data_IF_178487179795
#
_entry.id   IF_178487179795
#
_cell.length_a   1.000
_cell.length_b   1.000
_cell.length_c   1.000
_cell.angle_alpha   90.00
_cell.angle_beta   90.00
_cell.angle_gamma   90.00
#
_symmetry.space_group_name_H-M   'P 1'
#
loop_
_entity.id
_entity.type
_entity.pdbx_description
1 polymer ?
#
# COMPACT_ATOMS: atom_id res chain seq x y z
N UNK A 1 34.42 25.63 -15.95
CA UNK A 1 33.48 23.99 -16.15
C UNK A 1 31.87 24.92 -16.72
N UNK A 2 31.83 24.70 -17.82
CA UNK A 2 30.70 25.06 -18.95
C UNK A 2 29.19 24.09 -18.30
N UNK A 3 28.35 24.57 -17.42
CA UNK A 3 26.97 23.63 -16.91
C UNK A 3 26.23 23.56 -18.35
N UNK A 4 26.31 22.39 -18.79
CA UNK A 4 25.34 21.90 -19.56
C UNK A 4 23.45 21.83 -19.61
N UNK A 5 23.63 22.78 -20.11
CA UNK A 5 22.31 23.19 -20.17
C UNK A 5 21.27 22.51 -21.02
N UNK A 6 20.16 21.69 -20.44
CA UNK A 6 19.50 20.91 -20.99
C UNK A 6 18.70 21.54 -22.58
N UNK A 7 18.30 20.58 -23.21
CA UNK A 7 17.78 20.88 -24.37
C UNK A 7 16.17 21.56 -23.44
N UNK A 8 15.34 22.23 -24.14
CA UNK A 8 14.20 22.43 -23.78
C UNK A 8 12.90 21.13 -23.72
N UNK A 9 13.09 20.13 -25.09
CA UNK A 9 12.91 18.98 -24.57
C UNK A 9 13.50 18.14 -23.77
N UNK A 10 14.44 17.63 -23.33
CA UNK A 10 15.29 17.05 -22.24
C UNK A 10 14.10 17.32 -20.63
N UNK A 11 14.55 18.87 -20.55
CA UNK A 11 12.91 19.60 -19.55
C UNK A 11 12.49 18.98 -18.93
N UNK A 12 11.11 18.86 -20.52
CA UNK A 12 9.73 18.63 -20.59
C UNK A 12 9.75 17.04 -20.47
N UNK A 13 10.61 16.34 -21.16
CA UNK A 13 10.57 15.16 -20.59
C UNK A 13 11.16 14.37 -19.16
N UNK A 14 11.86 15.25 -18.68
CA UNK A 14 12.15 15.17 -17.41
C UNK A 14 11.27 15.30 -16.10
N UNK A 15 10.04 16.14 -16.49
CA UNK A 15 9.47 16.87 -15.73
C UNK A 15 8.22 15.90 -15.53
N UNK A 16 7.85 15.33 -17.04
CA UNK A 16 7.24 14.37 -16.99
C UNK A 16 7.45 13.00 -16.08
N UNK A 17 8.39 12.66 -16.64
CA UNK A 17 9.27 11.13 -15.89
C UNK A 17 8.74 11.28 -14.39
N UNK A 18 9.66 12.22 -13.55
CA UNK A 18 8.99 12.88 -12.66
C UNK A 18 7.36 13.02 -12.05
N UNK A 19 6.58 13.75 -12.53
CA UNK A 19 5.36 13.37 -12.74
C UNK A 19 5.06 11.91 -12.39
N UNK A 20 5.03 11.63 -13.51
CA UNK A 20 4.03 9.57 -13.49
C UNK A 20 5.21 9.51 -12.29
N UNK A 21 6.39 9.40 -11.67
CA UNK A 21 6.96 8.62 -10.33
C UNK A 21 6.09 9.24 -9.35
N UNK A 22 5.88 10.61 -9.04
CA UNK A 22 5.18 11.02 -7.81
C UNK A 22 3.49 10.19 -7.60
N UNK A 23 2.93 10.79 -9.55
CA UNK A 23 1.42 10.03 -9.23
C UNK A 23 1.30 8.50 -8.85
N UNK A 24 2.18 8.00 -9.25
CA UNK A 24 2.30 6.33 -9.19
C UNK A 24 3.09 5.88 -7.32
N UNK A 25 3.49 6.92 -7.30
CA UNK A 25 3.74 6.52 -5.55
C UNK A 25 2.93 7.04 -4.87
N UNK A 26 1.99 8.14 -4.80
CA UNK A 26 1.10 8.71 -4.26
C UNK A 26 -0.22 7.72 -4.22
N UNK A 27 -0.49 7.40 -5.64
CA UNK A 27 -1.61 6.13 -5.60
C UNK A 27 -0.95 4.97 -5.25
N UNK A 28 0.40 4.32 -5.02
CA UNK A 28 0.56 3.24 -4.28
C UNK A 28 0.56 3.46 -2.64
N UNK A 29 1.19 4.43 -2.11
CA UNK A 29 0.67 4.85 -0.77
C UNK A 29 -0.69 4.63 -0.50
N UNK A 30 -1.53 5.71 -1.04
CA UNK A 30 -3.01 5.45 -1.13
C UNK A 30 -3.36 3.93 -0.89
N UNK A 31 -3.15 3.01 -2.09
CA UNK A 31 -3.59 1.68 -1.30
C UNK A 31 -2.89 0.73 -1.14
N UNK A 32 -1.74 1.19 -0.35
CA UNK A 32 -1.20 0.22 0.76
C UNK A 32 -2.53 0.80 2.19
N UNK A 33 -2.13 2.26 2.05
CA UNK A 33 -3.04 2.55 3.55
C UNK A 33 -4.66 2.21 3.85
N UNK A 34 -5.40 1.71 2.34
CA UNK A 34 -6.73 1.19 1.94
C UNK A 34 -6.01 -0.16 2.51
N UNK A 35 -5.73 -0.91 2.21
CA UNK A 35 -5.47 -1.96 2.43
C UNK A 35 -4.73 -2.79 3.84
N UNK A 36 -4.57 -1.61 4.48
CA UNK A 36 -4.69 -1.59 6.13
C UNK A 36 -5.66 -1.64 6.59
N UNK A 37 -6.59 -0.84 6.27
CA UNK A 37 -7.69 -0.26 6.80
C UNK A 37 -8.65 -1.36 6.99
N UNK A 38 -8.79 -1.53 5.15
CA UNK A 38 -9.81 -2.62 5.33
C UNK A 38 -8.97 -4.06 5.98
N UNK A 39 -7.82 -4.46 6.53
CA UNK A 39 -7.79 -5.62 7.18
C UNK A 39 -8.66 -5.63 8.52
N UNK A 40 -8.32 -4.68 9.14
CA UNK A 40 -8.80 -3.99 10.43
C UNK A 40 -10.36 -4.02 10.87
N UNK A 41 -10.62 -3.54 9.45
CA UNK A 41 -12.25 -3.31 9.65
C UNK A 41 -13.15 -4.83 9.49
N UNK A 42 -12.49 -5.48 8.42
CA UNK A 42 -12.77 -6.89 8.30
C UNK A 42 -12.65 -8.03 9.62
N UNK A 43 -11.66 -7.30 9.94
CA UNK A 43 -11.39 -7.66 11.80
C UNK A 43 -12.45 -7.71 12.68
N UNK A 44 -12.40 -6.36 12.99
CA UNK A 44 -13.40 -6.04 13.09
C UNK A 44 -15.39 -6.13 13.22
N UNK A 45 -15.71 -6.39 11.76
CA UNK A 45 -16.99 -7.33 11.29
C UNK A 45 -16.91 -8.58 11.69
N UNK A 46 -15.80 -9.32 11.45
CA UNK A 46 -15.86 -10.70 11.56
C UNK A 46 -16.19 -11.32 13.17
N UNK A 47 -15.12 -10.65 13.77
CA UNK A 47 -15.33 -10.56 16.18
C UNK A 47 -16.80 -10.52 15.80
N UNK A 48 -17.34 -9.18 16.00
CA UNK A 48 -18.59 -8.43 15.94
C UNK A 48 -19.54 -9.78 15.94
N UNK A 49 -19.79 -9.87 14.30
CA UNK A 49 -20.95 -10.91 13.93
C UNK A 49 -20.76 -12.37 14.59
N UNK A 50 -19.55 -12.69 14.60
CA UNK A 50 -19.28 -13.90 15.49
C UNK A 50 -19.57 -13.75 17.49
N UNK A 51 -19.17 -12.83 17.81
CA UNK A 51 -19.57 -12.16 19.02
C UNK A 51 -21.32 -12.23 19.12
N UNK A 52 -21.76 -11.55 18.30
CA UNK A 52 -22.99 -11.78 18.07
C UNK A 52 -23.69 -12.66 18.38
N UNK A 53 -23.19 -13.98 17.22
CA UNK A 53 -24.06 -15.08 17.36
C UNK A 53 -23.84 -15.87 18.26
N UNK A 54 -23.00 -16.19 18.88
CA UNK A 54 -22.15 -16.53 20.31
C UNK A 54 -23.30 -16.10 21.39
N UNK A 55 -23.70 -14.97 21.40
CA UNK A 55 -24.28 -14.08 22.67
C UNK A 55 -25.89 -14.28 22.11
N UNK A 56 -25.99 -14.33 21.18
CA UNK A 56 -27.40 -14.57 20.85
C UNK A 56 -28.03 -15.97 21.16
N UNK A 57 -27.08 -17.09 20.99
CA UNK A 57 -27.39 -18.33 20.91
C UNK A 57 -27.96 -18.99 22.22
N UNK A 58 -28.91 -19.80 22.34
CA UNK A 58 -30.32 -20.43 23.25
C UNK A 58 -28.88 -20.87 24.50
N UNK A 59 -28.11 -21.63 23.64
CA UNK A 59 -26.88 -22.92 24.20
C UNK A 59 -26.29 -22.46 24.98
N UNK A 60 -25.80 -20.95 24.41
CA UNK A 60 -24.54 -20.03 25.46
C UNK A 60 -25.45 -19.66 26.52
N UNK A 61 -26.57 -18.97 26.51
CA UNK A 61 -27.15 -18.27 27.58
C UNK A 61 -27.47 -19.02 28.23
N UNK A 62 -27.75 -20.30 28.18
CA UNK A 62 -28.26 -21.72 29.22
C UNK A 62 -26.80 -22.10 29.99
N UNK A 63 -25.80 -21.96 29.10
CA UNK A 63 -24.71 -22.86 29.77
C UNK A 63 -23.81 -21.87 30.42
N UNK A 64 -23.84 -20.22 30.38
CA UNK A 64 -23.34 -19.33 31.01
C UNK A 64 -23.84 -19.50 32.58
N UNK A 65 -25.37 -19.96 32.72
CA UNK A 65 -25.79 -20.27 34.61
C UNK A 65 -25.80 -21.61 34.98
N UNK A 66 -25.12 -22.37 34.35
CA UNK A 66 -24.47 -24.06 34.89
C UNK A 66 -23.90 -24.07 35.79
N UNK A 67 -23.76 -24.38 36.48
CA UNK A 67 -22.79 -24.69 37.25
C UNK A 67 -21.78 -24.59 37.58
N UNK A 68 -20.99 -25.18 36.50
CA UNK A 68 -19.98 -25.14 36.05
C UNK A 68 -20.04 -24.77 34.35
N UNK A 69 -19.75 -23.65 33.72
CA UNK A 69 -19.67 -22.71 32.72
C UNK A 69 -18.56 -23.44 31.90
N UNK A 70 -17.52 -23.76 32.78
CA UNK A 70 -16.36 -23.85 31.87
C UNK A 70 -16.02 -25.30 31.25
N UNK A 71 -17.29 -26.30 32.08
CA UNK A 71 -16.88 -27.43 31.12
C UNK A 71 -17.87 -27.36 30.19
N UNK A 72 -18.57 -26.58 29.91
CA UNK A 72 -19.70 -27.25 28.67
C UNK A 72 -19.27 -25.91 27.75
N UNK A 73 -18.72 -24.63 28.16
CA UNK A 73 -18.48 -23.44 27.47
C UNK A 73 -17.14 -23.67 26.81
N UNK A 74 -15.95 -24.16 27.28
CA UNK A 74 -14.56 -24.26 27.16
C UNK A 74 -14.42 -25.08 25.60
N UNK A 75 -15.44 -26.23 25.43
CA UNK A 75 -15.01 -27.10 24.07
C UNK A 75 -16.07 -26.67 23.06
N UNK A 76 -17.01 -25.77 23.52
CA UNK A 76 -17.42 -24.69 22.21
C UNK A 76 -17.21 -23.92 21.87
N UNK A 77 -16.27 -23.22 23.01
CA UNK A 77 -15.41 -22.04 22.27
C UNK A 77 -14.46 -22.54 21.09
N UNK A 78 -13.42 -23.89 21.76
CA UNK A 78 -12.61 -24.17 20.77
C UNK A 78 -13.14 -24.69 19.44
N UNK A 79 -14.41 -25.00 19.58
CA UNK A 79 -14.61 -25.30 17.95
C UNK A 79 -14.96 -24.45 17.27
N UNK A 80 -15.85 -22.91 18.11
CA UNK A 80 -15.83 -21.85 17.11
C UNK A 80 -14.72 -21.46 16.38
N UNK A 81 -13.44 -21.15 17.86
CA UNK A 81 -12.07 -21.02 16.75
C UNK A 81 -11.94 -21.72 15.75
N UNK A 82 -12.30 -23.04 15.43
CA UNK A 82 -11.60 -23.74 14.67
C UNK A 82 -12.74 -23.40 13.24
N UNK A 83 -13.85 -23.13 13.33
CA UNK A 83 -14.59 -23.21 12.13
C UNK A 83 -14.74 -21.89 11.52
N UNK A 84 -14.92 -20.51 13.06
CA UNK A 84 -15.04 -19.18 12.78
C UNK A 84 -13.27 -18.35 12.49
N UNK A 85 -12.64 -19.33 12.02
CA UNK A 85 -11.53 -18.60 12.07
C UNK A 85 -11.52 -17.72 12.67
N UNK A 86 -11.18 -17.24 14.07
CA UNK A 86 -11.30 -16.50 14.95
C UNK A 86 -9.60 -16.64 15.55
N UNK A 87 -8.82 -15.89 16.51
CA UNK A 87 -7.60 -16.48 17.45
C UNK A 87 -8.31 -16.84 18.89
N UNK A 88 -9.44 -15.92 19.38
CA UNK A 88 -10.21 -16.68 20.49
C UNK A 88 -11.53 -15.83 20.65
N UNK A 89 -11.86 -17.02 21.34
CA UNK A 89 -13.11 -16.83 22.29
C UNK A 89 -13.50 -17.06 23.29
N UNK A 90 -13.71 -15.48 24.12
CA UNK A 90 -13.76 -15.80 26.27
C UNK A 90 -15.38 -15.37 26.37
N UNK A 91 -16.12 -16.36 26.99
CA UNK A 91 -17.25 -15.88 27.25
C UNK A 91 -16.72 -16.17 28.67
N UNK A 92 -17.35 -14.97 29.29
CA UNK A 92 -17.38 -14.53 31.31
C UNK A 92 -18.19 -13.76 31.58
N UNK A 93 -18.32 -13.87 32.91
CA UNK A 93 -19.59 -13.90 33.94
C UNK A 93 -19.64 -12.17 33.43
N UNK A 94 -20.24 -11.65 34.30
CA UNK A 94 -20.82 -9.98 34.09
C UNK A 94 -19.87 -9.68 35.09
N UNK A 95 -19.09 -9.91 35.62
CA UNK A 95 -17.79 -9.54 36.33
C UNK A 95 -16.83 -9.62 35.95
N UNK A 96 -16.54 -10.26 34.34
CA UNK A 96 -15.34 -10.10 33.63
C UNK A 96 -14.39 -11.76 34.02
N UNK A 97 -15.16 -12.46 34.37
CA UNK A 97 -14.32 -13.82 35.08
C UNK A 97 -14.26 -14.66 34.12
N UNK A 98 -13.38 -15.24 33.45
CA UNK A 98 -13.07 -15.84 32.20
C UNK A 98 -13.79 -17.68 32.53
N UNK A 99 -14.67 -17.72 31.49
CA UNK A 99 -15.10 -19.60 31.81
C UNK A 99 -14.39 -19.99 30.43
N UNK A 100 -14.18 -19.24 29.30
CA UNK A 100 -13.20 -19.89 28.45
C UNK A 100 -11.97 -18.95 27.79
N UNK A 101 -11.27 -19.96 27.29
CA UNK A 101 -9.89 -18.87 26.97
C UNK A 101 -8.80 -20.02 25.77
N UNK A 102 -8.16 -19.76 24.92
CA UNK A 102 -7.28 -20.41 24.57
C UNK A 102 -6.38 -21.21 24.96
N UNK A 103 -5.66 -20.43 26.30
CA UNK A 103 -5.12 -21.21 27.08
C UNK A 103 -5.69 -20.85 28.50
N UNK A 104 -5.47 -22.83 28.97
CA UNK A 104 -6.63 -22.96 30.10
C UNK A 104 -5.72 -22.11 30.82
N UNK A 105 -5.25 -21.45 31.74
CA UNK A 105 -4.38 -21.03 32.49
C UNK A 105 -4.73 -19.83 32.77
N UNK A 106 -5.94 -19.21 31.41
CA UNK A 106 -6.19 -17.80 31.92
C UNK A 106 -7.67 -18.17 32.34
N UNK A 107 -8.50 -18.95 32.38
CA UNK A 107 -10.09 -19.44 32.59
C UNK A 107 -9.72 -19.32 34.01
N UNK A 108 -10.78 -18.55 34.72
CA UNK A 108 -11.04 -17.87 36.32
C UNK A 108 -10.25 -16.76 36.59
N UNK A 109 -9.36 -16.74 35.67
CA UNK A 109 -8.76 -15.13 35.95
C UNK A 109 -9.74 -14.12 35.28
N UNK A 110 -9.70 -12.76 35.90
CA UNK A 110 -10.49 -11.68 35.15
C UNK A 110 -9.55 -10.76 33.55
N UNK A 111 -10.85 -11.11 33.01
CA UNK A 111 -10.43 -10.41 31.16
C UNK A 111 -9.69 -9.40 31.55
N UNK A 112 -8.44 -8.70 30.28
CA UNK A 112 -8.06 -7.61 30.17
C UNK A 112 -8.34 -6.87 29.03
N UNK A 113 -9.11 -5.56 29.30
CA UNK A 113 -9.92 -5.11 28.49
C UNK A 113 -11.17 -4.38 28.55
N UNK A 114 -12.00 -3.52 27.75
CA UNK A 114 -13.33 -2.78 28.19
C UNK A 114 -14.05 -3.86 28.01
N UNK A 115 -14.78 -3.95 29.53
CA UNK A 115 -16.59 -4.73 29.97
C UNK A 115 -17.42 -3.34 29.95
N UNK A 116 -16.83 -2.60 30.57
CA UNK A 116 -18.24 -1.77 31.50
C UNK A 116 -19.61 -1.41 29.82
N UNK A 117 -18.84 -1.13 28.70
CA UNK A 117 -20.09 -0.97 27.72
C UNK A 117 -21.10 -2.21 27.77
N UNK A 118 -20.42 -3.29 27.87
CA UNK A 118 -21.13 -4.44 27.76
C UNK A 118 -22.15 -4.82 28.96
N UNK A 119 -21.35 -4.15 30.14
CA UNK A 119 -21.59 -4.00 31.72
C UNK A 119 -23.26 -3.35 31.17
N UNK A 120 -23.34 -2.19 30.39
CA UNK A 120 -24.50 -1.37 30.21
C UNK A 120 -25.52 -2.03 29.20
N UNK A 121 -25.01 -3.39 28.95
CA UNK A 121 -25.92 -3.63 27.99
C UNK A 121 -25.57 -3.49 26.07
N UNK A 122 -24.49 -2.35 26.25
CA UNK A 122 -24.02 -2.61 24.67
C UNK A 122 -22.72 -2.85 24.12
N UNK A 123 -23.02 -2.96 22.98
CA UNK A 123 -21.62 -3.87 21.74
C UNK A 123 -20.44 -2.71 21.74
N UNK A 124 -19.02 -3.39 22.22
CA UNK A 124 -18.01 -2.06 21.52
C UNK A 124 -17.49 -2.71 20.47
N UNK A 125 -16.59 -2.22 19.61
CA UNK A 125 -15.31 -3.54 19.21
C UNK A 125 -14.35 -2.42 19.24
N UNK A 126 -13.29 -2.95 19.94
CA UNK A 126 -12.06 -2.15 20.37
C UNK A 126 -10.45 -2.81 19.71
N UNK A 127 -9.91 -2.01 19.45
CA UNK A 127 -8.19 -3.03 19.39
C UNK A 127 -7.31 -2.67 20.55
N UNK A 128 -7.18 -4.24 21.02
CA UNK A 128 -6.72 -3.77 22.52
C UNK A 128 -5.25 -5.37 22.69
N UNK A 129 -4.58 -4.97 23.04
CA UNK A 129 -2.87 -5.74 23.15
C UNK A 129 -3.32 -6.41 24.72
N UNK A 130 -4.44 -8.09 24.52
CA UNK A 130 -4.70 -9.00 25.20
C UNK A 130 -3.43 -10.13 25.71
N UNK A 131 -3.83 -11.10 26.60
CA UNK A 131 -2.73 -12.60 26.69
C UNK A 131 -2.47 -13.15 25.46
N UNK A 132 -3.04 -12.64 24.20
CA UNK A 132 -2.43 -13.45 22.68
C UNK A 132 -1.81 -12.13 21.94
N UNK A 133 -1.46 -10.63 22.63
CA UNK A 133 -0.93 -9.91 21.27
C UNK A 133 -2.00 -9.11 21.33
N UNK A 134 -1.47 -8.16 19.87
CA UNK A 134 -2.57 -7.12 19.75
C UNK A 134 -3.60 -7.47 18.99
N UNK A 135 -4.77 -7.05 18.77
CA UNK A 135 -6.28 -7.76 18.59
C UNK A 135 -7.24 -6.75 18.01
N UNK A 136 -7.92 -6.79 17.17
CA UNK A 136 -9.00 -6.35 16.79
C UNK A 136 -10.47 -7.57 17.88
N UNK A 137 -11.36 -6.83 18.47
CA UNK A 137 -12.04 -7.64 19.33
C UNK A 137 -13.26 -7.20 19.40
N UNK A 138 -14.36 -7.63 19.45
CA UNK A 138 -15.78 -7.51 19.64
C UNK A 138 -16.35 -7.60 21.30
N UNK A 139 -16.82 -6.92 22.12
CA UNK A 139 -17.08 -7.42 23.67
C UNK A 139 -18.70 -7.08 23.18
N UNK A 140 -19.96 -8.14 23.54
CA UNK A 140 -21.15 -8.28 23.39
C UNK A 140 -21.32 -8.49 24.59
N UNK A 141 -22.64 -8.02 24.73
CA UNK A 141 -23.27 -8.30 26.31
C UNK A 141 -24.00 -10.24 26.08
N UNK A 142 -24.50 -10.57 26.74
CA UNK A 142 -25.15 -11.83 26.57
C UNK A 142 -26.35 -11.24 27.57
N UNK A 143 -27.48 -11.42 27.23
CA UNK A 143 -28.60 -11.02 27.49
C UNK A 143 -29.84 -12.10 27.39
N UNK A 144 -30.43 -12.75 28.95
CA UNK A 144 -31.59 -13.77 28.50
C UNK A 144 -32.70 -12.33 29.58
N UNK A 145 -34.13 -12.24 28.68
CA UNK A 145 -35.06 -11.80 29.13
C UNK A 145 -34.60 -10.11 29.50
N UNK A 146 -33.63 -9.46 28.96
CA UNK A 146 -33.19 -8.04 28.90
C UNK A 146 -32.07 -7.57 30.42
N UNK A 147 -31.69 -9.40 31.23
CA UNK A 147 -30.80 -9.41 32.04
C UNK A 147 -29.58 -10.00 31.70
N UNK A 148 -28.44 -9.10 31.81
CA UNK A 148 -26.92 -9.28 31.55
C UNK A 148 -26.72 -10.61 32.35
N UNK A 149 -26.36 -11.86 31.84
CA UNK A 149 -26.34 -12.89 32.27
C UNK A 149 -24.57 -13.02 32.18
N UNK A 150 -23.89 -13.21 31.29
CA UNK A 150 -22.57 -12.89 30.89
C UNK A 150 -22.27 -11.82 29.51
N UNK A 151 -20.94 -11.66 29.35
CA UNK A 151 -20.39 -11.16 28.52
C UNK A 151 -19.38 -12.42 27.35
N UNK A 152 -19.18 -12.16 26.06
CA UNK A 152 -18.18 -12.60 24.99
C UNK A 152 -17.43 -11.26 24.39
N UNK A 153 -16.05 -11.70 24.60
CA UNK A 153 -15.68 -11.58 23.50
C UNK A 153 -15.08 -12.28 22.90
N UNK A 154 -14.80 -11.88 21.48
CA UNK A 154 -14.16 -12.45 20.15
C UNK A 154 -13.27 -11.66 19.14
N UNK A 155 -11.95 -12.30 18.91
CA UNK A 155 -10.99 -11.55 18.16
C UNK A 155 -9.73 -12.06 17.22
N UNK A 156 -9.95 -11.60 16.66
CA UNK A 156 -8.36 -11.51 15.26
C UNK A 156 -7.59 -11.00 16.04
N UNK A 157 -6.14 -11.87 15.76
CA UNK A 157 -5.35 -11.03 15.96
C UNK A 157 -4.86 -10.53 15.13
N UNK A 158 -4.16 -8.96 15.24
CA UNK A 158 -3.55 -8.67 14.23
C UNK A 158 -1.98 -8.46 14.83
N UNK A 159 -1.80 -9.46 13.23
CA UNK A 159 0.04 -9.15 13.28
C UNK A 159 0.86 -8.04 13.50
N UNK A 160 2.16 -7.81 14.30
CA UNK A 160 2.24 -6.64 14.71
C UNK A 160 2.89 -6.37 13.25
N UNK A 161 2.62 -4.90 12.79
CA UNK A 161 2.90 -4.31 11.58
C UNK A 161 3.91 -4.76 11.01
N UNK A 162 4.94 -4.47 11.82
CA UNK A 162 6.33 -5.62 11.17
C UNK A 162 6.47 -6.54 10.25
N UNK A 163 5.52 -8.18 10.99
CA UNK A 163 6.01 -9.14 10.24
C UNK A 163 4.89 -9.24 8.72
N UNK A 164 3.72 -8.39 8.88
CA UNK A 164 2.81 -8.36 6.91
C UNK A 164 4.02 -7.10 6.10
N UNK A 165 4.63 -6.21 6.92
CA UNK A 165 4.91 -5.26 5.69
C UNK A 165 6.10 -5.33 5.29
N UNK A 166 7.06 -6.23 5.96
CA UNK A 166 8.30 -7.05 5.50
C UNK A 166 8.34 -7.58 4.57
N UNK A 167 7.31 -8.86 3.98
CA UNK A 167 6.97 -9.55 2.77
C UNK A 167 6.45 -8.54 1.67
N UNK A 168 6.13 -7.59 2.39
CA UNK A 168 5.95 -6.26 0.60
C UNK A 168 6.58 -5.39 0.38
N UNK A 169 7.63 -5.19 1.25
CA UNK A 169 9.10 -4.57 0.64
C UNK A 169 9.08 -5.04 -0.79
N UNK A 170 9.84 -6.19 -1.13
CA UNK A 170 10.32 -5.78 -2.24
C UNK A 170 9.56 -5.79 -3.64
N UNK A 171 7.66 -6.35 -3.59
CA UNK A 171 6.93 -5.20 -3.99
C UNK A 171 6.91 -4.06 -4.09
N UNK A 172 7.15 -3.71 -3.68
CA UNK A 172 7.38 -1.99 -3.08
C UNK A 172 8.43 -1.45 -4.00
N UNK A 173 9.93 -1.89 -3.80
CA UNK A 173 11.03 -1.61 -4.21
C UNK A 173 10.88 -2.12 -6.23
N UNK A 174 10.73 -3.37 -6.15
CA UNK A 174 9.72 -3.71 -7.76
C UNK A 174 9.07 -2.33 -8.52
N UNK A 175 7.99 -2.38 -7.89
CA UNK A 175 7.29 -0.99 -8.28
C UNK A 175 8.16 0.24 -8.58
N UNK A 176 8.60 0.88 -7.66
CA UNK A 176 9.99 1.37 -7.81
C UNK A 176 10.56 1.72 -8.83
N UNK A 177 11.56 0.48 -9.07
CA UNK A 177 12.44 -0.10 -10.44
C UNK A 177 11.46 0.10 -11.35
N UNK A 178 10.48 -0.15 -11.48
CA UNK A 178 10.17 -0.23 -13.11
C UNK A 178 9.55 1.00 -13.31
N UNK A 179 8.82 1.92 -12.10
CA UNK A 179 8.89 3.61 -12.61
C UNK A 179 10.12 4.42 -13.20
N UNK A 180 11.34 3.71 -12.48
CA UNK A 180 12.37 4.23 -12.68
C UNK A 180 12.91 3.68 -14.27
N UNK A 181 12.52 2.90 -14.80
CA UNK A 181 12.75 2.36 -16.00
C UNK A 181 13.21 2.99 -16.85
N UNK A 182 11.67 4.13 -16.90
CA UNK A 182 11.98 4.82 -18.74
C UNK A 182 12.86 5.89 -18.41
N UNK A 183 13.02 6.44 -17.07
CA UNK A 183 14.01 7.57 -17.09
C UNK A 183 15.46 7.29 -17.20
N UNK A 184 15.89 5.98 -16.88
CA UNK A 184 17.10 5.34 -17.05
C UNK A 184 17.03 5.00 -18.56
N UNK A 185 16.10 4.24 -19.22
CA UNK A 185 16.33 4.16 -20.69
C UNK A 185 16.54 5.56 -21.46
N UNK A 186 15.80 6.78 -20.95
CA UNK A 186 15.92 7.95 -21.13
C UNK A 186 17.62 8.66 -21.07
N UNK A 187 17.94 7.96 -20.03
CA UNK A 187 19.22 9.17 -19.74
C UNK A 187 20.26 7.97 -20.73
N UNK A 188 20.00 6.91 -21.17
CA UNK A 188 21.09 6.51 -21.95
C UNK A 188 20.61 6.66 -23.41
N UNK A 189 19.62 6.74 -23.90
CA UNK A 189 19.14 6.91 -25.09
C UNK A 189 20.01 8.24 -25.34
N UNK A 190 19.80 9.27 -24.87
CA UNK A 190 20.59 11.35 -24.83
C UNK A 190 22.08 10.71 -24.68
N UNK A 191 22.22 9.81 -24.40
CA UNK A 191 23.94 9.15 -23.74
C UNK A 191 24.05 8.87 -24.97
N UNK A 192 23.82 8.35 -26.04
CA UNK A 192 23.73 7.55 -27.04
C UNK A 192 23.61 8.48 -28.33
N UNK A 193 22.49 8.95 -28.01
CA UNK A 193 22.43 10.44 -29.58
C UNK A 193 23.63 11.11 -28.97
N UNK A 194 23.95 11.44 -27.97
CA UNK A 194 25.16 12.57 -28.08
C UNK A 194 26.31 12.08 -28.15
N UNK A 195 26.52 11.05 -28.31
CA UNK A 195 27.62 10.03 -28.68
C UNK A 195 27.84 10.17 -30.45
N UNK A 196 26.52 10.26 -31.16
CA UNK A 196 26.40 9.93 -32.48
C UNK A 196 26.67 11.15 -33.02
N UNK A 197 25.55 12.15 -32.84
CA UNK A 197 25.23 13.40 -32.93
C UNK A 197 27.39 14.24 -33.39
N UNK A 198 27.66 13.89 -32.38
CA UNK A 198 28.97 15.27 -31.71
C UNK A 198 29.73 15.20 -33.25
N UNK A 199 29.68 13.54 -33.91
CA UNK A 199 30.70 12.98 -34.86
C UNK A 199 30.37 13.67 -35.99
N UNK A 200 28.64 14.36 -36.72
CA UNK A 200 27.98 14.43 -37.63
C UNK A 200 28.16 15.89 -38.19
N UNK A 201 27.95 16.74 -37.08
CA UNK A 201 27.23 18.25 -36.89
C UNK A 201 29.31 19.08 -37.72
N UNK A 202 29.60 18.82 -37.00
CA UNK A 202 30.93 19.87 -37.60
C UNK A 202 31.83 19.58 -39.24
N UNK A 203 31.72 18.00 -39.58
CA UNK A 203 32.69 17.76 -40.63
C UNK A 203 31.70 17.99 -41.68
N UNK A 204 30.20 17.74 -41.59
CA UNK A 204 29.77 17.96 -42.79
C UNK A 204 29.48 19.49 -42.84
N UNK A 205 29.23 19.83 -42.19
CA UNK A 205 28.79 21.91 -42.39
C UNK A 205 30.70 22.18 -43.10
N UNK A 206 31.44 21.99 -42.51
CA UNK A 206 33.00 22.11 -42.95
C UNK A 206 33.08 21.50 -44.29
N UNK A 207 33.17 20.38 -44.71
CA UNK A 207 32.92 19.88 -45.98
C UNK A 207 31.71 20.25 -47.09
N UNK A 208 30.91 20.83 -46.37
CA UNK A 208 30.00 21.47 -47.37
C UNK A 208 30.31 22.99 -48.10
N UNK A 209 31.05 23.63 -46.80
CA UNK A 209 31.79 24.96 -47.32
C UNK A 209 33.02 25.02 -47.99
N UNK A 210 33.59 23.65 -47.69
CA UNK A 210 34.89 23.77 -48.82
C UNK A 210 34.30 23.34 -50.26
N UNK A 211 33.12 22.47 -50.19
CA UNK A 211 32.86 22.39 -51.20
C UNK A 211 32.35 23.34 -52.54
N UNK A 212 31.65 23.91 -51.68
CA UNK A 212 31.26 25.63 -52.22
C UNK A 212 32.17 26.65 -52.76
N UNK A 213 33.35 26.51 -52.12
CA UNK A 213 34.48 27.60 -52.31
C UNK A 213 35.34 26.48 -53.16
N UNK A 214 35.45 25.33 -53.59
CA UNK A 214 36.26 24.69 -54.49
C UNK A 214 35.32 24.97 -55.53
N UNK A 215 34.38 24.77 -55.92
CA UNK A 215 33.49 25.24 -57.17
C UNK A 215 33.38 26.67 -57.20
N UNK A 216 33.63 27.68 -56.88
CA UNK A 216 33.85 28.98 -57.34
C UNK A 216 34.84 28.92 -58.03
N UNK A 217 36.23 28.47 -57.41
CA UNK A 217 37.55 29.10 -57.97
C UNK A 217 37.62 27.94 -59.19
N UNK A 218 36.75 26.78 -59.16
CA UNK A 218 37.32 26.16 -60.80
C UNK A 218 36.72 26.57 -61.45
N UNK A 219 35.91 27.76 -61.83
CA UNK A 219 35.17 28.50 -62.87
C UNK A 219 35.54 29.31 -63.35
N UNK A 220 36.17 29.52 -64.49
CA UNK A 220 37.15 30.53 -65.34
C UNK A 220 36.53 31.43 -66.04
N UNK A 221 34.90 31.59 -66.24
CA UNK A 221 33.80 32.62 -66.53
C UNK A 221 33.08 33.32 -65.22
N UNK A 222 32.78 34.39 -65.12
CA UNK A 222 32.22 34.94 -64.06
C UNK A 222 30.46 34.17 -63.88
N UNK A 223 30.57 34.08 -62.48
CA UNK A 223 29.13 33.49 -62.06
C UNK A 223 28.47 34.29 -61.37
N UNK A 224 27.41 34.42 -61.58
CA UNK A 224 26.63 35.78 -60.68
C UNK A 224 25.25 34.82 -60.30
N UNK A 225 24.80 34.24 -59.20
CA UNK A 225 23.72 33.87 -58.65
C UNK A 225 22.99 34.84 -58.51
N UNK A 226 21.46 34.66 -59.09
CA UNK A 226 20.37 35.85 -58.37
C UNK A 226 19.54 35.02 -57.77
N UNK A 227 18.67 35.65 -56.71
CA UNK A 227 17.32 34.86 -56.13
C UNK A 227 16.47 35.02 -57.05
N UNK A 228 14.92 34.40 -56.72
CA UNK A 228 13.93 34.10 -57.35
C UNK A 228 13.53 35.80 -57.37
N UNK A 229 13.71 37.30 -56.73
CA UNK A 229 13.38 38.53 -57.24
C UNK A 229 14.23 39.14 -57.22
N UNK A 230 15.34 38.83 -58.53
CA UNK A 230 16.86 39.13 -59.17
C UNK A 230 17.57 39.57 -58.60
N UNK A 231 17.76 39.73 -57.25
CA UNK A 231 18.80 39.72 -55.97
C UNK A 231 20.25 39.50 -56.38
N UNK A 232 21.10 39.70 -56.63
CA UNK A 232 22.87 38.88 -56.25
C UNK A 232 22.93 38.72 -55.01
N UNK A 233 22.61 37.32 -55.02
CA UNK A 233 23.12 36.51 -53.48
C UNK A 233 24.91 35.89 -53.41
N UNK A 234 25.43 35.76 -54.71
CA UNK A 234 26.54 35.39 -54.93
C UNK A 234 27.11 35.93 -56.21
N UNK A 235 28.59 36.09 -56.26
CA UNK A 235 29.19 36.44 -57.38
C UNK A 235 30.90 35.89 -57.17
N UNK A 236 31.50 35.54 -58.26
CA UNK A 236 32.91 34.94 -57.56
C UNK A 236 33.44 35.94 -58.94
N UNK A 237 34.75 36.10 -58.74
CA UNK A 237 35.67 37.27 -58.94
C UNK A 237 36.27 36.67 -60.51
#
# INVERSE_FOLDING_TARGET
MRRRSWSLAGRVFGVQVIALLVTGSVLMVIVVLDALNAVTEDAAQKSLVVSRTIASDPFVKDAVLAHDPTAVLQPYALAVIGSASVDFVTIMSPKGIRFTHPHPSQIGRRFLGTISEAQAGRTITETYTGTLGPSVRAVVPILRGGQLVGIVSVGVRTASLGSEVLPRVPFLIGVLAVVALPGAAAAVIRRSLSRMTVRMLPERMARMVQFYESVLHSVREGVVLTDERRRVVLYND
#
